data_IF_182070093537
#
_entry.id   IF_182070093537
#
_cell.length_a   1.000
_cell.length_b   1.000
_cell.length_c   1.000
_cell.angle_alpha   90.00
_cell.angle_beta   90.00
_cell.angle_gamma   90.00
#
_symmetry.space_group_name_H-M   'P 1'
#
loop_
_entity.id
_entity.type
_entity.pdbx_description
1 polymer ?
#
# COMPACT_ATOMS: atom_id res chain seq x y z
N UNK A 1 -21.48 19.32 -25.70
CA UNK A 1 -20.85 18.40 -27.28
C UNK A 1 -19.77 17.74 -26.38
N UNK A 2 -19.29 16.54 -26.25
CA UNK A 2 -17.81 16.27 -26.07
C UNK A 2 -17.14 16.49 -27.10
N UNK A 3 -15.82 17.08 -27.16
CA UNK A 3 -15.06 16.79 -27.95
C UNK A 3 -13.93 15.58 -28.33
N UNK A 4 -14.47 14.81 -29.40
CA UNK A 4 -14.12 13.56 -29.12
C UNK A 4 -12.54 13.20 -28.48
N UNK A 5 -12.03 12.67 -27.94
CA UNK A 5 -10.29 12.97 -27.49
C UNK A 5 -9.57 12.06 -28.20
N UNK A 6 -8.40 12.84 -28.08
CA UNK A 6 -7.24 12.48 -29.36
C UNK A 6 -6.87 11.29 -29.83
N UNK A 7 -7.02 10.21 -28.44
CA UNK A 7 -6.92 9.14 -29.07
C UNK A 7 -8.18 8.51 -29.71
N UNK A 8 -9.27 8.51 -29.65
CA UNK A 8 -10.19 7.98 -29.93
C UNK A 8 -10.33 8.48 -31.73
N UNK A 9 -9.57 9.78 -32.00
CA UNK A 9 -9.51 10.05 -33.36
C UNK A 9 -8.38 8.96 -33.63
N UNK A 10 -7.23 9.18 -33.10
CA UNK A 10 -6.19 8.23 -33.57
C UNK A 10 -6.42 7.14 -34.13
N UNK A 11 -7.32 6.20 -32.72
CA UNK A 11 -7.50 5.01 -32.93
C UNK A 11 -8.72 4.69 -34.66
N UNK A 12 -9.48 6.08 -34.56
CA UNK A 12 -10.61 5.69 -35.55
C UNK A 12 -9.40 5.60 -37.16
N UNK A 13 -8.29 6.18 -37.17
CA UNK A 13 -7.90 6.58 -38.03
C UNK A 13 -6.75 5.65 -38.53
N UNK A 14 -6.56 4.84 -37.43
CA UNK A 14 -5.47 3.47 -37.60
C UNK A 14 -6.66 2.56 -38.03
N UNK A 15 -7.89 2.24 -37.54
CA UNK A 15 -8.85 1.36 -38.35
C UNK A 15 -8.98 1.38 -39.40
N UNK A 16 -9.17 2.68 -40.07
CA UNK A 16 -9.66 3.02 -41.41
C UNK A 16 -7.96 2.69 -42.71
N UNK A 17 -6.89 2.54 -42.04
CA UNK A 17 -5.83 2.28 -42.46
C UNK A 17 -5.83 0.80 -42.80
N UNK A 18 -6.15 -0.36 -42.05
CA UNK A 18 -5.77 -1.66 -41.70
C UNK A 18 -6.89 -2.95 -42.70
N UNK A 19 -6.85 -3.00 -44.15
CA UNK A 19 -7.70 -3.82 -44.20
C UNK A 19 -8.35 -4.97 -44.09
N UNK A 20 -7.28 -6.09 -43.20
CA UNK A 20 -7.56 -7.30 -42.40
C UNK A 20 -7.07 -6.47 -41.31
N UNK A 21 -8.34 -7.46 -40.28
CA UNK A 21 -7.44 -7.35 -38.77
C UNK A 21 -7.06 -8.93 -38.10
N UNK A 22 -6.05 -8.56 -37.39
CA UNK A 22 -5.14 -9.72 -37.11
C UNK A 22 -5.04 -9.93 -35.74
N UNK A 23 -4.64 -10.62 -34.69
CA UNK A 23 -4.29 -10.74 -33.45
C UNK A 23 -3.25 -9.88 -33.44
N UNK A 24 -1.97 -9.42 -34.04
CA UNK A 24 -1.34 -8.45 -34.04
C UNK A 24 -1.32 -7.02 -33.95
N UNK A 25 -2.11 -6.54 -34.63
CA UNK A 25 -2.63 -5.69 -34.74
C UNK A 25 -3.73 -5.01 -33.44
N UNK A 26 -4.19 -5.92 -32.72
CA UNK A 26 -4.83 -5.68 -31.18
C UNK A 26 -2.97 -5.06 -30.45
N UNK A 27 -2.39 -5.56 -30.82
CA UNK A 27 -0.97 -5.36 -29.76
C UNK A 27 -0.65 -3.79 -30.17
N UNK A 28 -0.81 -3.45 -31.71
CA UNK A 28 -0.26 -2.16 -31.40
C UNK A 28 -1.43 -1.31 -31.62
N UNK A 29 -3.22 -1.80 -31.57
CA UNK A 29 -3.85 -0.56 -31.24
C UNK A 29 -3.77 -0.53 -29.56
N UNK A 30 -3.96 -1.51 -28.92
CA UNK A 30 -3.54 -1.48 -27.35
C UNK A 30 -2.57 -0.55 -26.62
N UNK A 31 -1.18 -0.37 -27.62
CA UNK A 31 0.22 0.05 -26.95
C UNK A 31 -0.06 1.58 -27.79
N UNK A 32 -0.64 1.60 -28.96
CA UNK A 32 -1.39 3.38 -29.25
C UNK A 32 -2.01 3.94 -28.23
N UNK A 33 -3.20 3.41 -28.21
CA UNK A 33 -4.03 3.42 -26.70
C UNK A 33 -3.19 3.77 -25.52
N UNK A 34 -2.61 2.67 -25.43
CA UNK A 34 -2.09 3.36 -23.90
C UNK A 34 -0.59 3.90 -23.75
N UNK A 35 -0.16 4.50 -25.06
CA UNK A 35 0.71 5.72 -25.32
C UNK A 35 -0.09 7.10 -25.55
N UNK A 36 -1.46 7.25 -25.97
CA UNK A 36 -2.35 8.12 -26.03
C UNK A 36 -3.47 8.47 -24.79
N UNK A 37 -3.84 7.34 -24.12
CA UNK A 37 -4.33 7.56 -22.92
C UNK A 37 -4.03 8.59 -21.68
N UNK A 38 -4.41 9.59 -21.47
CA UNK A 38 -3.90 10.72 -20.51
C UNK A 38 -3.23 9.07 -19.32
N UNK A 39 -2.20 9.21 -18.60
CA UNK A 39 -1.86 8.63 -17.41
C UNK A 39 -2.66 9.04 -16.64
N UNK A 40 -3.45 8.05 -15.37
CA UNK A 40 -3.67 8.31 -14.59
C UNK A 40 -3.77 9.97 -13.79
N UNK A 41 -4.80 10.83 -14.33
CA UNK A 41 -4.59 12.25 -14.62
C UNK A 41 -5.62 11.94 -12.95
N UNK A 42 -5.66 11.69 -11.96
CA UNK A 42 -6.22 11.86 -10.80
C UNK A 42 -5.07 11.94 -9.79
N UNK A 43 -5.76 12.87 -8.96
CA UNK A 43 -4.94 13.86 -7.50
C UNK A 43 -5.75 13.13 -6.26
N UNK A 44 -4.91 12.90 -4.81
CA UNK A 44 -5.70 12.90 -3.96
C UNK A 44 -5.88 14.36 -3.49
N UNK A 45 -7.40 14.43 -3.27
CA UNK A 45 -7.88 15.70 -3.04
C UNK A 45 -8.39 15.67 -1.35
N UNK A 46 -8.28 14.86 -0.70
CA UNK A 46 -8.00 14.84 0.65
C UNK A 46 -7.50 13.49 1.41
N UNK A 47 -6.64 13.15 2.82
CA UNK A 47 -6.76 12.43 2.98
C UNK A 47 -7.25 12.12 4.45
N UNK A 48 -7.58 11.43 4.93
CA UNK A 48 -7.40 11.05 6.64
C UNK A 48 -6.92 10.05 7.36
N UNK A 49 -6.87 9.54 8.63
CA UNK A 49 -6.48 8.80 8.98
C UNK A 49 -6.41 8.44 10.82
N UNK A 50 -7.23 7.61 11.32
CA UNK A 50 -7.36 7.65 12.65
C UNK A 50 -6.42 7.34 13.43
N UNK A 51 -6.06 7.45 14.67
CA UNK A 51 -4.86 6.82 15.50
C UNK A 51 -4.81 5.52 15.32
N UNK A 52 -4.27 5.01 15.55
CA UNK A 52 -3.91 3.46 15.41
C UNK A 52 -3.57 2.98 16.40
N UNK A 53 -4.28 1.67 17.06
CA UNK A 53 -3.61 1.18 18.50
C UNK A 53 -4.42 0.02 19.11
N UNK A 54 -4.24 -0.08 19.71
CA UNK A 54 -5.82 -1.19 20.41
C UNK A 54 -6.47 0.01 21.49
N UNK A 55 -7.69 -0.02 20.48
CA UNK A 55 -8.39 1.35 20.42
C UNK A 55 -10.14 0.21 21.22
N UNK A 56 -9.88 0.01 22.50
CA UNK A 56 -11.05 -0.54 23.26
C UNK A 56 -11.82 0.33 23.56
N UNK A 57 -11.75 1.71 22.94
CA UNK A 57 -12.60 2.47 23.38
C UNK A 57 -13.68 2.77 22.39
N UNK A 58 -13.37 2.52 21.28
CA UNK A 58 -13.95 2.59 19.38
C UNK A 58 -14.13 1.34 19.22
N UNK A 59 -15.25 1.25 18.21
CA UNK A 59 -15.79 0.75 17.22
C UNK A 59 -14.80 0.71 15.53
N UNK A 60 -15.29 -0.16 14.88
CA UNK A 60 -15.31 0.52 13.21
C UNK A 60 -15.77 1.55 12.48
N UNK A 61 -17.19 1.82 13.14
CA UNK A 61 -17.43 2.79 12.81
C UNK A 61 -17.08 3.69 13.33
N UNK A 62 -16.51 4.36 14.65
CA UNK A 62 -15.97 5.32 15.07
C UNK A 62 -14.43 5.60 14.35
N UNK A 63 -13.71 4.51 14.28
CA UNK A 63 -12.93 4.73 13.30
C UNK A 63 -12.93 5.25 11.82
N UNK A 64 -13.90 4.76 11.27
CA UNK A 64 -14.14 5.14 10.27
C UNK A 64 -14.44 6.11 9.83
N UNK A 65 -15.75 7.18 10.89
CA UNK A 65 -15.86 8.30 11.16
C UNK A 65 -14.35 9.72 11.16
N UNK A 66 -13.57 8.60 12.41
CA UNK A 66 -12.69 9.59 12.61
C UNK A 66 -11.70 9.31 11.17
N UNK A 67 -11.35 8.82 10.42
CA UNK A 67 -10.76 8.86 9.43
C UNK A 67 -11.36 9.99 8.19
N UNK A 68 -13.09 9.50 8.22
CA UNK A 68 -13.55 10.35 7.06
C UNK A 68 -13.50 11.83 7.46
N UNK A 69 -14.04 12.08 8.65
CA UNK A 69 -13.85 13.40 9.04
C UNK A 69 -12.37 14.61 8.56
N UNK A 70 -11.57 13.75 9.08
CA UNK A 70 -10.33 14.43 8.67
C UNK A 70 -10.16 14.22 6.86
N UNK A 71 -10.10 13.35 6.37
CA UNK A 71 -10.55 13.20 4.83
C UNK A 71 -11.16 14.09 4.55
N UNK A 72 -12.55 14.46 4.82
CA UNK A 72 -13.24 15.36 3.99
C UNK A 72 -13.13 16.80 4.25
N UNK A 73 -12.86 17.11 5.51
CA UNK A 73 -12.59 18.62 6.01
C UNK A 73 -10.68 18.66 5.15
N UNK A 74 -9.91 17.98 5.06
CA UNK A 74 -8.45 18.33 3.94
C UNK A 74 -9.21 18.25 2.64
N UNK A 75 -9.92 17.38 2.17
CA UNK A 75 -9.92 17.59 0.41
C UNK A 75 -11.23 19.28 0.88
N UNK A 76 -11.89 19.26 1.40
CA UNK A 76 -12.90 20.52 1.43
C UNK A 76 -14.39 20.54 0.59
N UNK A 77 -14.41 19.07 0.71
CA UNK A 77 -15.79 18.21 -0.06
C UNK A 77 -16.89 17.95 1.11
N UNK A 78 -18.25 18.23 1.25
CA UNK A 78 -19.06 17.76 2.16
C UNK A 78 -19.36 16.07 1.61
N UNK A 79 -20.31 15.36 2.24
CA UNK A 79 -20.69 13.84 1.94
C UNK A 79 -21.12 13.75 0.42
N UNK A 80 -22.35 14.89 0.60
CA UNK A 80 -23.27 14.43 -0.39
C UNK A 80 -22.75 14.98 -2.26
N UNK A 81 -21.23 15.18 -1.91
CA UNK A 81 -20.68 15.28 -3.06
C UNK A 81 -19.89 14.35 -3.81
N UNK A 82 -19.89 13.09 -3.18
CA UNK A 82 -18.97 11.73 -3.53
C UNK A 82 -20.08 11.08 -4.17
N UNK A 83 -19.43 10.35 -5.24
CA UNK A 83 -20.83 9.77 -5.96
C UNK A 83 -20.71 8.30 -5.89
N UNK A 84 -19.44 7.44 -5.65
CA UNK A 84 -19.19 6.31 -5.27
C UNK A 84 -17.95 6.55 -3.91
N UNK A 85 -18.37 5.07 -3.70
CA UNK A 85 -17.00 4.06 -2.71
C UNK A 85 -16.55 3.19 -2.66
N UNK A 86 -15.50 2.78 -2.56
CA UNK A 86 -14.69 1.87 -2.50
C UNK A 86 -14.54 1.97 -0.84
N UNK A 87 -14.80 0.19 -0.51
CA UNK A 87 -14.77 0.00 0.97
C UNK A 87 -13.39 -1.26 1.45
N UNK A 88 -12.93 -0.76 1.77
CA UNK A 88 -11.29 -2.06 2.02
C UNK A 88 -11.38 -2.78 3.82
N UNK A 89 -11.83 -4.19 3.93
CA UNK A 89 -11.81 -4.93 4.57
C UNK A 89 -11.42 -5.93 4.87
N UNK A 90 -10.88 -6.76 5.60
CA UNK A 90 -10.19 -8.16 5.12
C UNK A 90 -10.91 -9.53 6.07
N UNK A 91 -11.48 -8.99 7.39
CA UNK A 91 -11.52 -10.05 8.18
C UNK A 91 -13.54 -9.71 8.03
N UNK A 92 -14.14 -10.67 7.32
CA UNK A 92 -15.16 -10.42 6.86
C UNK A 92 -16.69 -10.23 7.72
N UNK A 93 -16.61 -10.89 9.11
CA UNK A 93 -18.13 -11.28 9.15
C UNK A 93 -18.49 -10.31 10.90
N UNK A 94 -16.90 -10.25 11.14
CA UNK A 94 -17.31 -10.77 12.48
C UNK A 94 -17.79 -9.02 13.65
N UNK A 95 -16.59 -8.35 12.83
CA UNK A 95 -17.08 -7.08 13.16
C UNK A 95 -17.33 -5.78 12.57
N UNK A 96 -17.18 -5.64 11.36
CA UNK A 96 -17.22 -4.96 10.11
C UNK A 96 -18.71 -5.03 9.40
N UNK A 97 -19.05 -6.28 9.53
CA UNK A 97 -20.26 -6.92 8.72
C UNK A 97 -20.28 -7.22 7.02
N UNK A 98 -21.21 -7.25 6.00
CA UNK A 98 -20.75 -7.93 5.27
C UNK A 98 -21.29 -6.46 4.06
N UNK A 99 -20.42 -6.50 2.60
CA UNK A 99 -21.14 -5.76 1.77
C UNK A 99 -20.72 -4.86 2.03
N UNK A 100 -21.32 -3.32 1.15
CA UNK A 100 -20.86 -1.85 1.39
C UNK A 100 -21.56 -1.12 2.55
N UNK A 101 -22.48 -1.73 2.66
CA UNK A 101 -23.19 -1.22 3.52
C UNK A 101 -22.84 -0.79 5.23
N UNK A 102 -22.24 -1.52 5.72
CA UNK A 102 -21.76 -1.04 6.93
C UNK A 102 -21.01 0.16 6.64
N UNK A 103 -19.93 0.76 5.80
CA UNK A 103 -19.82 2.06 5.00
C UNK A 103 -20.81 2.99 4.96
N UNK A 104 -21.66 2.95 4.25
CA UNK A 104 -22.85 3.13 3.79
C UNK A 104 -23.62 3.96 4.90
N UNK A 105 -23.87 3.09 5.59
CA UNK A 105 -24.64 3.24 6.88
C UNK A 105 -24.08 4.06 7.85
N UNK A 106 -22.55 3.76 8.29
CA UNK A 106 -21.71 4.86 9.04
C UNK A 106 -21.56 6.18 8.94
N UNK A 107 -21.64 6.57 7.03
CA UNK A 107 -21.11 7.42 6.96
C UNK A 107 -22.28 7.89 6.37
N UNK A 108 -23.31 7.29 6.57
CA UNK A 108 -24.86 7.70 5.56
C UNK A 108 -24.69 8.47 4.06
N UNK A 109 -24.15 8.27 3.93
CA UNK A 109 -23.37 8.17 1.92
C UNK A 109 -25.24 8.55 1.58
N UNK A 110 -25.19 9.29 0.34
CA UNK A 110 -26.56 9.42 -0.09
C UNK A 110 -27.18 9.02 -1.38
N UNK A 111 -27.32 7.35 -0.85
CA UNK A 111 -27.50 6.15 -1.85
C UNK A 111 -26.22 6.19 -3.16
N UNK A 112 -25.08 6.14 -3.02
CA UNK A 112 -24.52 6.12 -3.74
C UNK A 112 -23.63 5.03 -3.90
N UNK A 113 -23.47 4.09 -5.11
CA UNK A 113 -22.43 2.86 -5.01
C UNK A 113 -21.19 2.40 -4.11
N UNK A 114 -21.60 1.77 -3.41
CA UNK A 114 -20.17 1.10 -2.68
C UNK A 114 -19.71 -0.28 -2.67
N UNK A 115 -18.80 -0.28 -3.65
CA UNK A 115 -18.06 -1.22 -3.97
C UNK A 115 -16.95 -1.66 -2.51
N UNK A 116 -17.30 -3.13 -2.09
CA UNK A 116 -16.92 -3.75 -0.76
C UNK A 116 -15.50 -4.37 -2.23
N UNK A 117 -14.19 -4.72 -1.30
CA UNK A 117 -12.78 -4.96 -1.73
C UNK A 117 -11.86 -5.77 -0.62
N UNK A 118 -11.36 -7.11 -0.76
CA UNK A 118 -10.41 -7.91 -0.24
C UNK A 118 -9.27 -7.94 -1.25
N UNK A 119 -7.75 -7.83 -0.47
CA UNK A 119 -6.94 -8.38 -1.37
C UNK A 119 -5.81 -8.68 0.09
N UNK A 120 -6.17 -9.25 0.92
CA UNK A 120 -5.07 -9.81 1.95
C UNK A 120 -4.55 -8.02 2.34
N UNK A 121 -4.11 -7.96 3.00
CA UNK A 121 -2.98 -6.44 3.33
C UNK A 121 -2.85 -5.48 1.95
N UNK A 122 -3.23 -5.86 1.03
CA UNK A 122 -3.26 -5.07 0.16
C UNK A 122 -4.52 -4.26 -0.40
N UNK A 123 -5.50 -4.67 0.42
CA UNK A 123 -7.17 -4.50 0.41
C UNK A 123 -7.01 -3.15 0.47
N UNK A 124 -6.41 -1.66 1.42
CA UNK A 124 -6.79 -0.93 1.21
C UNK A 124 -6.24 0.13 -0.01
N UNK A 125 -5.14 -0.22 -0.62
CA UNK A 125 -4.63 -0.08 -1.95
C UNK A 125 -5.69 -0.60 -3.30
N UNK A 126 -6.05 -1.97 -3.16
CA UNK A 126 -7.06 -1.97 -3.72
C UNK A 126 -8.22 -1.58 -3.82
N UNK A 127 -8.63 -1.02 -2.37
CA UNK A 127 -10.36 -0.13 -2.57
C UNK A 127 -9.58 1.27 -3.19
N UNK A 128 -8.10 2.17 -2.87
CA UNK A 128 -7.69 3.53 -3.71
C UNK A 128 -8.07 3.11 -4.88
N UNK A 129 -7.22 1.69 -5.31
CA UNK A 129 -7.22 1.28 -7.35
C UNK A 129 -8.61 1.56 -7.68
N UNK A 130 -9.72 1.28 -6.87
CA UNK A 130 -10.99 1.21 -7.90
C UNK A 130 -11.36 2.58 -7.48
N UNK A 131 -11.71 3.22 -6.45
CA UNK A 131 -11.88 4.97 -6.44
C UNK A 131 -11.17 5.61 -8.44
N UNK A 132 -10.11 5.78 -8.37
CA UNK A 132 -8.72 6.28 -8.88
C UNK A 132 -9.64 5.59 -10.40
N UNK A 133 -10.03 4.41 -10.70
CA UNK A 133 -10.34 3.76 -12.04
C UNK A 133 -11.75 4.28 -12.44
N UNK A 134 -12.82 4.50 -11.46
CA UNK A 134 -13.87 5.21 -11.42
C UNK A 134 -13.78 7.06 -12.11
N UNK A 135 -13.16 7.61 -11.14
CA UNK A 135 -12.74 8.79 -11.76
C UNK A 135 -11.87 9.23 -13.22
N UNK A 136 -11.58 7.92 -13.56
CA UNK A 136 -10.03 8.22 -14.57
C UNK A 136 -10.98 7.90 -15.77
N UNK A 137 -12.38 6.90 -15.50
CA UNK A 137 -13.11 6.79 -16.22
C UNK A 137 -14.59 7.38 -17.02
N UNK A 138 -14.22 8.71 -16.16
CA UNK A 138 -15.13 9.56 -16.28
C UNK A 138 -16.63 9.00 -15.37
N UNK A 139 -16.96 7.98 -14.69
CA UNK A 139 -18.29 7.27 -14.33
C UNK A 139 -18.55 8.54 -13.13
N UNK A 140 -17.12 8.92 -12.50
CA UNK A 140 -17.64 10.05 -11.34
C UNK A 140 -16.63 10.86 -11.39
N UNK A 141 -16.92 11.92 -10.85
CA UNK A 141 -15.83 12.82 -10.63
C UNK A 141 -15.58 12.93 -9.07
N UNK A 142 -15.88 12.80 -8.18
CA UNK A 142 -15.19 12.54 -6.96
C UNK A 142 -15.64 11.38 -6.52
N UNK A 143 -14.53 10.28 -5.73
CA UNK A 143 -14.53 9.23 -5.03
C UNK A 143 -13.82 8.88 -3.60
N UNK A 144 -14.93 7.75 -3.17
CA UNK A 144 -13.68 7.86 -1.92
C UNK A 144 -13.37 6.27 -1.52
N UNK A 145 -12.44 5.98 -1.68
CA UNK A 145 -11.79 4.90 -0.54
C UNK A 145 -11.69 5.19 1.00
N UNK A 146 -12.30 4.37 1.37
CA UNK A 146 -11.80 3.93 2.91
C UNK A 146 -11.51 2.65 3.04
N UNK A 147 -10.76 2.25 3.90
CA UNK A 147 -9.98 0.90 4.56
C UNK A 147 -10.78 1.12 6.20
N UNK A 148 -10.86 -0.07 7.23
CA UNK A 148 -10.84 -0.46 8.29
C UNK A 148 -10.61 -1.80 8.73
N UNK A 149 -10.00 -1.69 10.06
CA UNK A 149 -10.11 -3.33 10.55
C UNK A 149 -10.33 -3.24 12.01
N UNK A 150 -10.64 -4.02 12.94
CA UNK A 150 -11.13 -3.84 14.33
C UNK A 150 -10.46 -5.30 14.95
N UNK A 151 -8.99 -5.68 14.39
CA UNK A 151 -8.34 -7.00 15.20
C UNK A 151 -8.43 -7.38 16.31
N UNK A 152 -8.47 -6.11 17.35
CA UNK A 152 -8.86 -6.18 18.72
C UNK A 152 -9.28 -7.19 19.46
N UNK A 153 -10.33 -6.91 19.34
CA UNK A 153 -11.62 -7.42 19.34
C UNK A 153 -12.02 -8.98 18.96
N UNK A 154 -11.25 -9.28 18.15
CA UNK A 154 -11.22 -11.05 17.80
C UNK A 154 -10.61 -12.07 18.88
N UNK A 155 -9.47 -11.12 19.95
CA UNK A 155 -9.67 -11.97 21.25
C UNK A 155 -8.32 -12.63 20.88
N UNK A 156 -7.75 -12.52 19.08
CA UNK A 156 -6.44 -13.38 18.63
C UNK A 156 -5.20 -12.20 19.03
N UNK A 157 -4.22 -13.16 19.58
CA UNK A 157 -2.90 -12.52 19.59
C UNK A 157 -1.69 -12.04 18.19
N UNK A 158 -2.81 -12.70 17.44
CA UNK A 158 -2.19 -11.86 15.88
C UNK A 158 -3.19 -11.97 14.87
N UNK A 159 -3.03 -12.38 13.38
CA UNK A 159 -4.26 -12.14 12.89
C UNK A 159 -4.70 -14.10 12.59
N UNK A 160 -6.41 -13.67 12.93
CA UNK A 160 -6.80 -14.87 12.46
C UNK A 160 -6.33 -15.90 11.52
N UNK A 161 -6.01 -16.85 10.96
CA UNK A 161 -5.97 -17.90 10.10
C UNK A 161 -6.66 -18.96 10.00
N UNK A 162 -7.16 -18.74 8.83
CA UNK A 162 -8.41 -20.19 8.51
C UNK A 162 -7.24 -20.63 7.39
N UNK A 163 -6.31 -22.01 7.93
CA UNK A 163 -6.45 -23.03 7.09
C UNK A 163 -7.21 -23.22 5.66
N UNK A 164 -6.98 -23.33 4.38
CA UNK A 164 -7.38 -23.81 2.88
C UNK A 164 -7.91 -25.44 3.04
N UNK A 165 -9.03 -25.93 3.51
CA UNK A 165 -9.14 -26.92 3.51
C UNK A 165 -8.69 -27.99 4.21
N UNK A 166 -7.64 -29.23 3.08
CA UNK A 166 -6.95 -30.45 4.03
C UNK A 166 -5.82 -29.76 4.78
N UNK A 167 -5.59 -28.67 4.52
CA UNK A 167 -3.97 -28.16 5.20
C UNK A 167 -4.21 -28.45 6.82
N UNK A 168 -3.33 -29.43 7.31
CA UNK A 168 -3.26 -29.34 8.78
C UNK A 168 -1.69 -28.99 9.36
N UNK A 169 -1.88 -28.84 10.31
CA UNK A 169 -0.62 -28.53 11.05
C UNK A 169 0.69 -29.67 10.75
N UNK A 170 0.25 -30.53 10.76
CA UNK A 170 1.39 -32.13 10.49
C UNK A 170 2.05 -31.31 9.47
N UNK A 171 1.41 -31.13 8.66
CA UNK A 171 1.88 -31.05 7.00
C UNK A 171 2.39 -29.62 6.76
N UNK A 172 2.01 -28.85 7.13
CA UNK A 172 2.03 -26.83 7.26
C UNK A 172 1.93 -26.45 8.42
N UNK A 173 3.22 -26.69 9.89
CA UNK A 173 3.95 -26.40 10.68
C UNK A 173 3.64 -24.75 10.58
N UNK A 174 4.15 -24.52 9.65
CA UNK A 174 4.57 -22.72 9.56
C UNK A 174 2.98 -21.66 9.22
N UNK A 175 2.28 -21.87 9.67
CA UNK A 175 0.98 -21.08 8.76
C UNK A 175 0.65 -20.13 9.36
N UNK A 176 1.84 -19.66 10.34
CA UNK A 176 1.85 -18.15 10.85
C UNK A 176 2.49 -17.18 9.93
N UNK A 177 2.18 -15.67 9.72
CA UNK A 177 2.70 -15.36 9.29
C UNK A 177 4.08 -14.53 9.44
N UNK A 178 4.58 -14.62 10.83
CA UNK A 178 6.20 -14.83 11.06
C UNK A 178 6.62 -15.72 10.77
N UNK A 179 5.94 -17.57 10.87
CA UNK A 179 7.04 -18.56 10.49
C UNK A 179 7.22 -18.24 8.59
N UNK A 180 6.46 -18.09 8.35
CA UNK A 180 6.66 -18.10 6.48
C UNK A 180 7.65 -16.75 6.42
N UNK A 181 7.47 -15.63 7.15
CA UNK A 181 8.55 -14.95 6.96
C UNK A 181 9.69 -15.03 7.35
N UNK A 182 9.91 -15.96 7.95
CA UNK A 182 11.16 -16.64 8.22
C UNK A 182 11.85 -17.54 7.80
N UNK A 183 11.29 -18.30 7.15
CA UNK A 183 11.50 -19.02 5.87
C UNK A 183 12.33 -18.46 4.85
N UNK A 184 11.10 -17.29 4.44
CA UNK A 184 11.99 -16.00 3.61
C UNK A 184 13.14 -15.79 3.99
N UNK A 185 13.16 -15.26 4.97
CA UNK A 185 14.57 -14.41 5.45
C UNK A 185 15.80 -15.69 5.32
N UNK A 186 15.13 -17.05 5.98
CA UNK A 186 16.71 -18.20 5.85
C UNK A 186 16.86 -18.33 4.21
N UNK A 187 16.06 -18.31 3.60
CA UNK A 187 15.97 -18.45 1.95
C UNK A 187 16.96 -18.08 1.39
N UNK A 188 16.58 -16.01 1.60
CA UNK A 188 17.01 -15.29 1.12
C UNK A 188 19.02 -15.12 1.95
N UNK A 189 19.23 -15.44 3.09
CA UNK A 189 20.28 -15.34 3.61
C UNK A 189 21.30 -16.70 2.87
N UNK A 190 20.80 -18.13 2.89
CA UNK A 190 21.21 -19.18 2.19
C UNK A 190 21.75 -18.87 0.93
N UNK A 191 20.67 -18.28 -0.09
CA UNK A 191 21.02 -18.02 -1.96
C UNK A 191 22.14 -16.80 -1.85
N UNK A 192 22.10 -15.59 -1.21
CA UNK A 192 23.01 -14.56 -0.99
C UNK A 192 24.20 -14.77 -0.37
N UNK A 193 24.65 -16.00 0.31
CA UNK A 193 25.59 -16.42 1.42
C UNK A 193 25.71 -15.19 2.46
N UNK A 194 24.76 -14.56 2.84
CA UNK A 194 24.34 -13.83 4.15
C UNK A 194 25.01 -14.20 5.46
N UNK A 195 25.60 -13.27 6.14
CA UNK A 195 25.61 -13.97 7.74
C UNK A 195 24.55 -14.10 7.92
N UNK A 196 23.68 -14.81 8.97
CA UNK A 196 22.97 -14.77 9.90
C UNK A 196 23.23 -13.73 11.04
N UNK A 197 24.18 -13.50 11.49
CA UNK A 197 24.46 -12.27 12.27
C UNK A 197 24.39 -11.03 11.75
N UNK A 198 24.50 -10.72 10.20
CA UNK A 198 24.63 -9.84 9.76
C UNK A 198 22.60 -9.52 9.53
N UNK A 199 22.57 -10.46 8.71
CA UNK A 199 20.76 -10.61 8.79
C UNK A 199 20.03 -9.99 9.93
N UNK A 200 19.99 -10.85 10.74
CA UNK A 200 19.73 -10.12 12.40
C UNK A 200 19.94 -8.72 12.81
N UNK A 201 21.25 -8.02 12.39
CA UNK A 201 21.68 -6.80 12.77
C UNK A 201 20.56 -6.06 12.11
N UNK A 202 20.49 -6.12 10.64
CA UNK A 202 20.09 -5.53 9.75
C UNK A 202 18.11 -5.80 10.11
N UNK A 203 18.10 -6.54 10.63
CA UNK A 203 16.32 -6.32 11.22
C UNK A 203 16.39 -5.82 12.71
N UNK A 204 17.41 -5.95 13.33
CA UNK A 204 17.64 -4.80 14.85
C UNK A 204 17.56 -3.38 14.52
N UNK A 205 18.63 -3.26 13.12
CA UNK A 205 18.85 -1.92 12.63
C UNK A 205 16.92 -1.33 11.96
N UNK A 206 16.45 -2.10 11.35
CA UNK A 206 15.14 -1.49 10.82
C UNK A 206 14.07 -1.85 11.98
N UNK A 207 14.15 -2.39 12.70
CA UNK A 207 13.25 -2.22 14.14
C UNK A 207 13.51 -0.91 14.93
N UNK A 208 14.52 -0.19 15.09
CA UNK A 208 14.91 0.40 16.25
C UNK A 208 14.55 1.84 14.68
N UNK A 209 15.05 1.83 14.01
CA UNK A 209 14.79 3.02 12.98
C UNK A 209 13.11 3.12 13.03
N UNK A 210 12.26 2.17 12.96
CA UNK A 210 10.65 2.42 12.71
C UNK A 210 10.42 2.97 14.23
N UNK A 211 10.55 2.45 15.10
CA UNK A 211 10.39 2.90 16.47
C UNK A 211 10.64 4.02 16.89
N UNK A 212 12.39 5.12 16.23
CA UNK A 212 12.61 6.28 16.56
C UNK A 212 11.70 6.73 15.42
N UNK A 213 11.56 6.46 14.26
CA UNK A 213 10.37 7.24 13.49
C UNK A 213 9.10 7.64 13.89
N UNK A 214 8.43 6.33 14.28
CA UNK A 214 7.28 6.36 15.40
C UNK A 214 7.00 7.13 16.34
N UNK A 215 7.97 7.27 16.83
CA UNK A 215 8.08 8.62 18.33
C UNK A 215 7.23 9.87 18.19
N UNK A 216 8.12 9.96 16.91
CA UNK A 216 7.49 11.25 16.48
C UNK A 216 6.10 11.11 15.54
N UNK A 217 5.19 10.16 15.05
CA UNK A 217 4.25 10.23 14.94
C UNK A 217 3.11 9.83 15.45
N UNK A 218 2.26 10.66 15.84
CA UNK A 218 1.04 10.77 17.01
C UNK A 218 0.13 9.53 17.13
N UNK A 219 -0.25 9.02 15.43
CA UNK A 219 -1.13 8.52 15.13
C UNK A 219 -0.28 7.19 15.20
N UNK A 220 0.61 6.96 15.63
CA UNK A 220 1.09 5.79 15.51
C UNK A 220 0.61 4.86 16.98
N UNK A 221 0.96 3.45 16.65
CA UNK A 221 0.25 2.33 17.70
C UNK A 221 1.48 2.62 18.59
N UNK A 222 3.03 2.05 18.51
CA UNK A 222 3.99 1.84 18.91
C UNK A 222 5.42 2.80 19.12
N UNK A 223 4.97 3.67 20.33
CA UNK A 223 5.90 4.73 19.79
C UNK A 223 7.05 5.01 21.06
N UNK A 224 7.09 3.82 21.29
CA UNK A 224 8.55 3.80 22.44
C UNK A 224 10.02 3.77 21.72
N UNK A 225 10.72 4.49 22.21
CA UNK A 225 11.77 4.26 21.66
C UNK A 225 12.69 2.78 22.19
N UNK A 226 13.31 1.89 20.77
CA UNK A 226 13.97 0.77 21.66
C UNK A 226 15.37 0.90 20.91
N UNK A 227 16.65 -0.20 21.80
CA UNK A 227 17.63 0.20 20.95
C UNK A 227 17.92 -1.43 20.26
N UNK A 228 18.90 -2.03 19.98
CA UNK A 228 19.81 -2.96 18.94
C UNK A 228 19.69 -3.98 20.23
N UNK A 229 20.10 -3.64 21.65
CA UNK A 229 20.46 -4.97 22.09
C UNK A 229 18.73 -5.24 22.84
N UNK A 230 17.65 -4.38 22.60
CA UNK A 230 16.45 -4.59 22.98
C UNK A 230 15.53 -5.47 21.77
N UNK A 231 16.30 -6.01 20.44
CA UNK A 231 16.07 -6.54 19.55
C UNK A 231 16.40 -7.59 19.25
N UNK A 232 17.34 -7.82 19.48
CA UNK A 232 18.56 -8.64 19.80
C UNK A 232 18.03 -10.05 21.19
N UNK A 233 17.69 -9.58 21.96
CA UNK A 233 17.37 -10.52 23.42
C UNK A 233 15.95 -10.19 23.57
N UNK A 234 15.04 -9.90 22.39
CA UNK A 234 13.78 -10.59 22.40
C UNK A 234 13.22 -11.68 22.31
N UNK A 235 12.17 -12.10 22.77
CA UNK A 235 11.89 -13.51 23.14
C UNK A 235 11.81 -13.82 21.37
N UNK A 236 12.30 -15.35 20.65
CA UNK A 236 11.84 -15.86 19.18
C UNK A 236 10.57 -15.53 19.53
N UNK A 237 10.02 -15.46 18.12
CA UNK A 237 8.81 -16.03 17.75
C UNK A 237 8.41 -16.72 16.93
N UNK A 238 9.43 -16.99 15.35
CA UNK A 238 9.73 -17.74 14.75
C UNK A 238 10.85 -17.14 13.78
N UNK A 239 12.54 -18.30 14.19
CA UNK A 239 14.16 -17.76 13.70
C UNK A 239 13.99 -17.69 12.49
N UNK A 240 14.61 -16.63 11.66
CA UNK A 240 15.13 -15.19 13.25
C UNK A 240 14.65 -14.52 13.54
N UNK A 241 13.01 -14.59 13.23
CA UNK A 241 12.10 -13.63 13.77
C UNK A 241 11.73 -13.43 15.26
N UNK A 242 12.01 -12.35 16.22
CA UNK A 242 12.14 -11.92 17.22
C UNK A 242 10.64 -11.59 17.84
N UNK A 243 10.71 -10.57 18.26
CA UNK A 243 8.99 -10.33 18.95
C UNK A 243 9.47 -9.02 18.49
N UNK A 244 10.02 -8.03 18.59
CA UNK A 244 10.44 -6.77 17.49
C UNK A 244 10.70 -6.79 16.40
N UNK A 245 10.59 -8.44 16.04
CA UNK A 245 10.73 -8.22 14.17
C UNK A 245 9.24 -8.13 13.74
N UNK A 246 8.53 -8.47 14.78
CA UNK A 246 6.84 -8.17 13.83
C UNK A 246 5.98 -6.85 14.09
N UNK A 247 5.18 -6.52 13.76
CA UNK A 247 4.06 -5.53 14.13
C UNK A 247 3.40 -5.98 14.99
N UNK A 248 2.98 -4.60 15.51
CA UNK A 248 1.71 -5.32 16.66
C UNK A 248 -0.05 -5.17 15.87
N UNK A 249 -0.35 -5.96 16.91
CA UNK A 249 -1.79 -5.99 16.77
C UNK A 249 -2.83 -4.98 16.50
N UNK A 250 -2.97 -4.22 15.56
CA UNK A 250 -3.67 -2.83 15.81
C UNK A 250 -5.09 -2.47 15.13
N UNK A 251 -5.78 -1.90 15.92
CA UNK A 251 -7.35 -1.69 15.01
C UNK A 251 -7.11 0.09 14.63
N UNK A 252 -7.76 0.58 13.23
CA UNK A 252 -7.84 1.80 12.80
C UNK A 252 -8.04 1.91 11.08
N UNK A 253 -8.36 3.07 11.18
CA UNK A 253 -8.88 3.39 9.29
C UNK A 253 -8.08 4.44 9.02
N UNK A 254 -7.93 4.60 7.57
CA UNK A 254 -7.64 5.45 6.81
C UNK A 254 -8.92 5.39 5.38
N UNK A 255 -8.73 6.92 4.99
CA UNK A 255 -9.14 7.36 3.67
C UNK A 255 -8.50 8.08 2.64
N UNK A 256 -8.81 8.21 1.72
CA UNK A 256 -8.96 8.75 0.55
C UNK A 256 -9.76 9.56 -0.30
N UNK A 257 -10.21 10.45 -0.77
CA UNK A 257 -10.63 11.18 -1.36
C UNK A 257 -10.06 11.40 -2.69
N UNK A 258 -10.57 11.21 -4.12
CA UNK A 258 -10.23 11.09 -5.15
C UNK A 258 -10.83 11.89 -6.65
N UNK A 259 -9.93 12.58 -7.02
CA UNK A 259 -10.54 13.54 -8.41
C UNK A 259 -9.83 13.80 -9.30
N UNK A 260 -10.33 14.64 -10.25
CA UNK A 260 -9.31 14.94 -11.40
C UNK A 260 -8.60 16.31 -10.83
N UNK A 261 -7.50 16.35 -11.48
CA UNK A 261 -6.72 17.76 -11.37
C UNK A 261 -7.73 19.20 -11.65
N UNK A 262 -8.48 18.93 -12.64
CA UNK A 262 -9.12 20.23 -12.66
C UNK A 262 -10.55 20.45 -12.30
N UNK A 263 -11.01 19.36 -11.37
CA UNK A 263 -12.30 19.68 -10.30
C UNK A 263 -11.57 20.20 -9.13
N UNK A 264 -10.39 19.26 -8.63
CA UNK A 264 -9.36 20.18 -7.51
C UNK A 264 -8.96 21.66 -7.17
N UNK A 265 -8.47 21.37 -9.16
CA UNK A 265 -8.17 23.15 -8.63
C UNK A 265 -9.43 23.80 -8.86
N UNK A 266 -10.53 23.70 -9.36
CA UNK A 266 -12.16 24.08 -9.31
C UNK A 266 -12.34 24.43 -7.53
N UNK A 267 -11.90 23.30 -6.89
CA UNK A 267 -12.03 23.73 -5.48
C UNK A 267 -11.04 24.26 -4.94
N UNK A 268 -10.41 25.50 -5.33
CA UNK A 268 -8.98 26.06 -4.50
C UNK A 268 -8.06 25.11 -4.05
N UNK A 269 -7.66 23.92 -4.75
CA UNK A 269 -6.33 22.92 -4.33
C UNK A 269 -5.30 23.66 -5.59
N UNK A 270 -4.15 24.00 -4.84
CA UNK A 270 -3.09 24.39 -5.66
C UNK A 270 -1.78 23.60 -5.65
N UNK A 271 -1.63 22.96 -4.74
CA UNK A 271 -0.26 22.11 -4.29
C UNK A 271 -1.13 20.34 -4.73
N UNK A 272 -1.05 20.47 -6.22
CA UNK A 272 -1.92 18.62 -6.19
C UNK A 272 -0.89 18.00 -5.94
N UNK A 273 -1.05 16.62 -5.61
CA UNK A 273 -0.37 15.44 -5.51
C UNK A 273 -1.55 14.22 -6.55
N UNK A 274 -0.29 13.83 -7.71
CA UNK A 274 -0.66 13.13 -8.33
C UNK A 274 -0.43 11.89 -8.54
N UNK A 275 -1.58 10.70 -8.99
CA UNK A 275 -1.18 9.61 -8.85
C UNK A 275 -0.51 9.17 -10.06
N UNK A 276 0.67 8.39 -9.75
CA UNK A 276 1.97 8.35 -11.15
C UNK A 276 1.93 7.10 -11.27
N UNK A 277 1.23 6.00 -10.49
CA UNK A 277 1.10 4.25 -10.77
C UNK A 277 0.20 3.97 -9.56
N UNK A 278 -0.80 2.89 -10.14
CA UNK A 278 -1.16 2.16 -9.24
C UNK A 278 -1.51 0.66 -9.81
N UNK A 279 -0.51 -0.05 -8.99
CA UNK A 279 -0.11 -1.33 -9.35
C UNK A 279 -0.52 -2.69 -9.18
N UNK A 280 -1.46 -3.67 -9.13
CA UNK A 280 -1.56 -4.75 -8.06
C UNK A 280 -1.14 -6.18 -9.00
N UNK A 281 -0.01 -7.50 -8.33
CA UNK A 281 0.11 -8.36 -8.93
C UNK A 281 -0.70 -9.60 -7.85
N UNK A 282 -1.10 -10.31 -8.49
CA UNK A 282 -1.46 -11.51 -7.53
C UNK A 282 -1.05 -13.06 -7.95
N UNK A 283 -0.35 -13.76 -7.03
CA UNK A 283 0.30 -14.95 -6.91
C UNK A 283 -0.65 -15.83 -8.05
N UNK A 284 -0.43 -16.58 -9.22
CA UNK A 284 -0.55 -17.83 -9.89
C UNK A 284 -0.61 -19.05 -9.46
N UNK A 285 -0.37 -19.12 -8.67
CA UNK A 285 0.38 -20.82 -7.68
C UNK A 285 1.79 -21.31 -8.26
N UNK A 286 2.56 -20.44 -9.41
CA UNK A 286 3.55 -21.14 -9.62
C UNK A 286 4.62 -21.06 -8.58
N UNK A 287 4.59 -20.29 -7.22
CA UNK A 287 5.25 -20.29 -6.31
C UNK A 287 5.30 -21.52 -5.39
N UNK A 288 4.57 -22.03 -5.53
CA UNK A 288 3.75 -23.35 -5.52
C UNK A 288 4.32 -25.10 -5.51
N UNK A 289 4.47 -25.20 -6.63
CA UNK A 289 5.62 -26.22 -7.06
C UNK A 289 6.10 -26.26 -8.72
N UNK A 290 5.41 -24.97 -9.25
CA UNK A 290 5.57 -25.11 -10.93
C UNK A 290 6.70 -24.34 -10.93
N UNK A 291 7.65 -23.50 -11.10
CA UNK A 291 8.72 -23.28 -11.07
C UNK A 291 9.82 -22.87 -10.45
N UNK A 292 10.68 -22.49 -11.26
CA UNK A 292 12.20 -22.53 -10.06
C UNK A 292 12.13 -21.68 -8.99
N UNK A 293 11.40 -21.24 -8.40
CA UNK A 293 11.15 -20.47 -7.45
C UNK A 293 11.73 -20.88 -5.88
N UNK A 294 12.90 -20.22 -5.57
CA UNK A 294 13.86 -20.46 -4.50
C UNK A 294 13.16 -20.35 -3.33
N UNK A 295 11.87 -19.59 -2.77
CA UNK A 295 11.67 -18.99 -1.81
C UNK A 295 12.59 -17.57 -1.32
N UNK A 296 12.76 -16.92 -2.08
CA UNK A 296 13.96 -16.05 -1.10
C UNK A 296 13.50 -14.19 -1.89
N UNK A 297 12.07 -14.34 -2.14
CA UNK A 297 11.64 -13.27 -3.13
C UNK A 297 10.22 -13.38 -3.38
N UNK A 298 9.36 -12.41 -3.63
CA UNK A 298 8.51 -12.38 -4.38
C UNK A 298 8.26 -11.85 -5.47
N UNK A 299 7.76 -12.88 -6.47
CA UNK A 299 7.32 -12.74 -7.61
C UNK A 299 6.66 -11.67 -8.00
N UNK A 300 5.44 -11.34 -7.09
CA UNK A 300 4.37 -10.56 -7.48
C UNK A 300 5.01 -9.28 -7.26
N UNK A 301 5.64 -8.99 -5.87
CA UNK A 301 6.32 -7.51 -5.78
C UNK A 301 7.26 -6.88 -7.14
N UNK A 302 8.31 -8.17 -7.41
CA UNK A 302 9.06 -7.56 -8.68
C UNK A 302 8.10 -7.40 -10.14
N UNK A 303 7.22 -8.00 -9.97
CA UNK A 303 6.02 -7.64 -11.32
C UNK A 303 5.46 -5.94 -10.90
N UNK A 304 4.76 -6.01 -9.83
CA UNK A 304 3.92 -5.10 -9.72
C UNK A 304 4.99 -3.50 -9.64
N UNK A 305 5.95 -3.70 -8.90
CA UNK A 305 7.10 -2.74 -9.38
C UNK A 305 7.41 -2.18 -10.20
N UNK A 306 8.12 -3.13 -11.42
CA UNK A 306 8.59 -2.97 -12.67
C UNK A 306 7.07 -2.11 -13.31
N UNK A 307 5.98 -2.82 -13.04
CA UNK A 307 5.00 -2.26 -13.81
C UNK A 307 4.43 -0.65 -13.43
N UNK A 308 4.79 -0.32 -12.28
CA UNK A 308 4.52 0.57 -11.62
C UNK A 308 6.07 1.80 -11.70
N UNK A 309 6.95 1.44 -12.06
CA UNK A 309 7.88 2.17 -12.72
C UNK A 309 7.73 2.39 -14.01
N UNK A 310 7.28 1.84 -14.93
CA UNK A 310 6.94 1.86 -16.40
C UNK A 310 5.76 2.68 -16.14
N UNK A 311 4.61 2.47 -15.93
CA UNK A 311 3.77 3.92 -15.61
C UNK A 311 4.10 4.81 -15.36
N UNK A 312 4.96 4.95 -13.88
CA UNK A 312 5.12 6.37 -13.44
C UNK A 312 6.55 7.30 -14.53
N UNK A 313 7.08 6.51 -15.42
CA UNK A 313 7.89 6.99 -16.40
C UNK A 313 9.22 6.79 -15.55
N UNK A 314 9.49 5.68 -13.96
CA UNK A 314 10.63 5.71 -13.34
C UNK A 314 11.25 4.85 -13.65
N UNK A 315 12.97 5.22 -14.48
CA UNK A 315 14.28 4.44 -15.13
C UNK A 315 15.23 4.09 -13.75
N UNK A 316 15.67 4.90 -13.14
CA UNK A 316 16.44 4.14 -11.57
C UNK A 316 15.45 4.66 -10.26
N UNK A 317 14.93 3.82 -9.80
CA UNK A 317 14.21 3.98 -8.66
C UNK A 317 15.12 4.58 -7.69
N UNK A 318 16.51 4.14 -7.67
CA UNK A 318 16.86 3.82 -6.29
C UNK A 318 17.50 5.86 -6.32
N UNK A 319 17.81 5.90 -7.61
CA UNK A 319 17.93 7.80 -7.36
C UNK A 319 16.57 9.11 -7.87
N UNK A 320 15.54 8.23 -8.27
CA UNK A 320 14.37 9.10 -8.49
C UNK A 320 13.01 8.98 -7.60
N UNK A 321 13.32 7.67 -6.77
CA UNK A 321 12.32 7.62 -5.37
C UNK A 321 13.26 8.46 -4.55
N UNK A 322 12.07 9.34 -4.10
CA UNK A 322 12.80 9.84 -2.65
C UNK A 322 12.77 9.67 -1.07
N UNK A 323 11.14 8.57 -1.57
CA UNK A 323 10.99 7.87 -0.05
C UNK A 323 9.85 6.73 -0.58
N UNK A 324 9.83 5.85 0.69
CA UNK A 324 9.03 4.76 0.77
C UNK A 324 8.18 4.80 2.22
N UNK A 325 7.77 3.72 1.71
CA UNK A 325 7.05 2.83 3.12
C UNK A 325 6.42 1.72 2.41
N UNK A 326 7.16 0.62 3.05
CA UNK A 326 7.04 -0.85 2.11
C UNK A 326 6.77 -1.69 3.09
N UNK A 327 6.34 -2.82 2.61
CA UNK A 327 6.33 -4.46 3.47
C UNK A 327 7.64 -4.90 3.19
N UNK A 328 8.13 -4.68 2.08
CA UNK A 328 9.78 -5.85 1.25
C UNK A 328 10.28 -4.85 0.49
N UNK A 329 11.16 -5.33 0.23
CA UNK A 329 12.09 -5.16 -0.88
C UNK A 329 11.55 -4.89 -2.60
N UNK A 330 11.44 -3.57 -2.79
CA UNK A 330 11.42 -3.58 -4.21
C UNK A 330 12.24 -3.06 -5.60
N UNK A 331 13.75 -4.00 -4.89
CA UNK A 331 14.06 -3.83 -6.41
C UNK A 331 15.26 -2.36 -5.58
N UNK A 332 14.64 -1.45 -5.11
CA UNK A 332 15.65 -0.39 -4.76
C UNK A 332 17.19 -0.55 -4.60
N UNK A 333 17.34 -1.35 -3.48
CA UNK A 333 18.71 -2.39 -3.78
C UNK A 333 19.07 -3.32 -4.59
N UNK A 334 20.61 -3.23 -5.38
CA UNK A 334 20.40 -4.27 -6.27
C UNK A 334 20.33 -5.72 -5.82
N UNK A 335 20.01 -6.67 -6.24
CA UNK A 335 19.73 -8.05 -5.89
C UNK A 335 20.94 -8.75 -4.84
N UNK A 336 20.34 -9.19 -3.34
CA UNK A 336 21.78 -9.38 -2.40
C UNK A 336 22.11 -8.28 -1.58
N UNK A 337 22.30 -7.12 -1.83
CA UNK A 337 22.55 -5.71 -1.71
C UNK A 337 21.75 -5.35 -0.63
N UNK A 338 20.72 -5.64 -0.35
CA UNK A 338 19.87 -5.00 0.54
C UNK A 338 20.32 -4.52 2.23
N UNK A 339 21.00 -5.79 2.41
CA UNK A 339 21.22 -6.04 3.92
C UNK A 339 22.63 -5.11 4.18
N UNK A 340 23.53 -4.82 3.40
CA UNK A 340 24.44 -3.98 3.10
C UNK A 340 23.49 -2.79 3.12
N UNK A 341 22.83 -2.14 2.69
CA UNK A 341 22.12 -1.05 2.45
C UNK A 341 21.61 -0.57 3.40
N UNK A 342 21.10 -1.50 4.37
CA UNK A 342 20.23 -1.36 5.86
C UNK A 342 21.30 -0.60 6.75
N UNK A 343 22.50 -1.31 6.70
CA UNK A 343 23.63 -1.33 7.46
C UNK A 343 24.32 0.21 7.67
N UNK A 344 24.21 0.52 6.18
CA UNK A 344 24.83 1.55 5.81
C UNK A 344 23.84 3.24 5.67
N UNK A 345 22.85 2.87 6.60
CA UNK A 345 21.93 3.72 6.99
C UNK A 345 21.46 4.11 5.40
N UNK A 346 21.38 3.70 4.39
CA UNK A 346 20.81 4.34 3.07
C UNK A 346 19.40 4.41 2.82
N UNK A 347 18.61 3.24 4.12
CA UNK A 347 16.71 3.67 4.35
C UNK A 347 16.92 4.64 5.44
N UNK A 348 17.67 4.83 6.25
CA UNK A 348 17.70 6.17 7.65
C UNK A 348 16.74 7.01 6.99
N UNK A 349 16.07 8.09 8.40
CA UNK A 349 15.23 9.23 7.77
C UNK A 349 16.48 10.26 7.50
N UNK A 350 17.42 10.13 7.56
CA UNK A 350 18.58 11.18 7.09
C UNK A 350 19.48 10.44 5.87
N UNK A 351 18.69 9.05 5.42
CA UNK A 351 19.66 8.18 3.95
C UNK A 351 19.07 9.11 2.91
N UNK A 352 19.64 8.21 1.62
CA UNK A 352 19.46 8.85 0.37
C UNK A 352 17.88 8.26 -0.14
N UNK A 353 17.14 7.39 0.51
CA UNK A 353 15.92 6.72 0.37
C UNK A 353 15.21 6.88 1.52
N UNK A 354 14.73 7.85 2.58
CA UNK A 354 14.05 7.38 3.81
C UNK A 354 13.10 6.40 3.18
N UNK A 355 12.99 5.70 4.22
CA UNK A 355 12.03 4.36 4.57
C UNK A 355 11.45 4.20 5.33
N UNK A 356 9.61 4.42 6.17
CA UNK A 356 9.21 4.04 7.32
C UNK A 356 9.12 5.27 8.16
N UNK A 357 9.64 6.35 7.80
CA UNK A 357 9.59 7.78 8.13
C UNK A 357 8.46 7.64 9.31
N UNK A 358 7.13 7.33 8.92
CA UNK A 358 6.18 7.13 10.19
C UNK A 358 6.22 5.85 10.84
N UNK A 359 7.10 4.64 10.74
CA UNK A 359 7.19 4.18 11.76
C UNK A 359 6.41 2.86 11.03
N UNK A 360 6.30 2.90 9.93
CA UNK A 360 5.81 1.52 9.04
C UNK A 360 4.93 0.63 9.66
N UNK A 361 4.52 -0.74 8.95
CA UNK A 361 3.85 -1.02 9.40
C UNK A 361 3.65 -1.66 11.11
N UNK A 362 5.19 -1.94 11.48
CA UNK A 362 5.76 -2.90 12.65
C UNK A 362 5.43 -1.56 14.12
N UNK A 363 5.46 0.11 13.33
CA UNK A 363 5.03 0.87 14.53
C UNK A 363 4.10 1.74 14.55
N UNK A 364 3.79 1.92 13.37
CA UNK A 364 2.54 2.82 13.19
C UNK A 364 0.88 2.16 13.05
N UNK A 365 1.50 0.93 13.11
CA UNK A 365 0.26 -0.62 13.17
C UNK A 365 -0.23 -0.93 11.73
N UNK A 366 -0.68 -2.21 11.76
CA UNK A 366 -1.27 -2.85 10.60
C UNK A 366 -2.78 -3.57 10.70
N UNK A 367 -3.67 -2.61 11.07
CA UNK A 367 -4.74 -2.88 10.46
C UNK A 367 -4.90 -3.28 8.92
N UNK A 368 -5.39 -4.63 8.74
CA UNK A 368 -4.82 -4.94 7.17
C UNK A 368 -6.35 -3.95 5.99
N UNK A 369 -7.10 -3.89 6.49
CA UNK A 369 -8.07 -3.08 5.20
C UNK A 369 -7.25 -1.75 5.19
N UNK A 370 -7.21 -1.00 6.17
CA UNK A 370 -6.22 -0.03 6.08
C UNK A 370 -5.29 0.71 5.80
N UNK A 371 -4.21 -0.17 5.75
CA UNK A 371 -2.99 -0.36 5.77
C UNK A 371 -2.38 0.61 4.48
N UNK A 372 -3.12 0.08 3.19
CA UNK A 372 -2.46 0.44 1.93
C UNK A 372 -2.85 2.12 1.57
N UNK A 373 -3.93 2.76 2.49
CA UNK A 373 -4.31 4.07 2.25
C UNK A 373 -3.69 4.48 3.31
N UNK A 374 -3.11 4.24 4.41
CA UNK A 374 -2.29 4.67 5.50
C UNK A 374 -1.08 5.14 5.75
N UNK A 375 -0.62 4.06 4.34
CA UNK A 375 1.27 4.42 3.54
C UNK A 375 0.97 5.97 2.96
N UNK A 376 -0.27 5.71 2.28
CA UNK A 376 -0.33 7.02 1.30
C UNK A 376 -0.77 8.19 1.93
N UNK A 377 -1.41 7.96 3.30
CA UNK A 377 -1.46 8.93 3.80
C UNK A 377 -0.02 9.87 4.00
N UNK A 378 0.92 9.01 4.87
CA UNK A 378 2.26 9.55 4.94
C UNK A 378 2.71 9.95 3.91
N UNK A 379 3.06 9.62 2.65
CA UNK A 379 3.05 10.32 1.34
C UNK A 379 2.68 11.46 1.08
N UNK A 380 1.19 11.41 1.36
CA UNK A 380 0.32 12.93 1.07
C UNK A 380 0.73 14.19 1.47
N UNK A 381 1.17 13.89 3.19
CA UNK A 381 2.08 14.73 4.17
C UNK A 381 3.37 15.02 3.60
N UNK A 382 4.12 14.08 3.11
CA UNK A 382 5.49 14.46 3.22
C UNK A 382 5.39 15.24 1.64
N UNK A 383 4.96 14.87 0.65
CA UNK A 383 4.64 15.58 -0.73
C UNK A 383 4.15 16.98 -0.51
N UNK A 384 3.03 17.15 0.74
CA UNK A 384 2.46 18.65 0.87
C UNK A 384 3.10 19.28 1.63
N UNK A 385 4.58 18.23 1.88
CA UNK A 385 5.18 19.52 3.30
C UNK A 385 4.41 19.78 4.63
N UNK A 386 3.54 18.64 4.77
CA UNK A 386 2.79 18.63 5.83
C UNK A 386 3.12 17.62 6.81
N UNK A 387 4.11 17.00 7.13
CA UNK A 387 4.23 16.11 7.47
C UNK A 387 5.01 16.41 9.33
N UNK A 388 5.31 17.34 9.47
CA UNK A 388 5.35 18.52 11.06
C UNK A 388 7.18 17.74 10.95
N UNK A 389 7.46 17.10 12.41
CA UNK A 389 9.29 16.50 13.10
C UNK A 389 9.30 15.31 12.30
N UNK A 390 8.17 14.60 11.18
CA UNK A 390 8.65 13.91 10.34
C UNK A 390 8.95 13.88 8.92
N UNK A 391 8.94 15.56 8.80
CA UNK A 391 9.09 15.62 7.22
C UNK A 391 10.61 15.49 6.67
N UNK A 392 11.09 15.45 5.10
CA UNK A 392 11.76 14.59 4.43
C UNK A 392 12.24 15.71 3.64
N UNK A 393 13.09 16.69 3.51
CA UNK A 393 13.15 17.42 2.71
C UNK A 393 12.69 17.76 1.82
N UNK A 394 12.75 17.83 0.52
CA UNK A 394 11.67 18.29 -0.53
C UNK A 394 11.17 17.39 -1.47
N UNK A 395 10.42 16.08 -1.14
CA UNK A 395 10.22 14.88 -1.61
C UNK A 395 9.44 15.12 -2.86
N UNK A 396 10.29 14.35 -4.26
CA UNK A 396 9.14 14.38 -5.47
C UNK A 396 8.71 12.76 -5.74
N UNK A 397 8.74 12.34 -5.73
CA UNK A 397 7.94 10.74 -5.56
C UNK A 397 7.81 10.14 -4.52
N UNK A 398 6.94 9.68 -3.96
CA UNK A 398 6.43 8.79 -2.79
C UNK A 398 6.30 7.85 -3.05
N UNK A 399 6.87 6.37 -3.02
CA UNK A 399 6.09 5.20 -3.00
C UNK A 399 5.67 4.25 -1.66
N UNK A 400 4.58 4.02 -1.92
CA UNK A 400 4.29 2.70 -1.11
C UNK A 400 4.36 1.08 -1.55
N UNK A 401 3.87 0.13 -1.04
CA UNK A 401 4.06 -1.06 -1.30
C UNK A 401 3.55 -1.70 -0.43
N UNK A 402 2.31 -2.80 -0.25
CA UNK A 402 1.90 -3.73 0.37
C UNK A 402 2.32 -4.72 0.03
N UNK A 403 2.19 -6.04 0.17
CA UNK A 403 2.21 -7.08 0.28
C UNK A 403 1.18 -7.98 1.50
N UNK A 404 0.27 -8.94 1.16
CA UNK A 404 -0.60 -9.77 1.88
C UNK A 404 -0.70 -10.78 1.13
N UNK A 405 -0.87 -11.70 2.49
CA UNK A 405 -1.02 -13.59 2.46
C UNK A 405 0.81 -14.01 2.51
N UNK A 406 0.94 -15.28 1.65
CA UNK A 406 2.33 -15.89 2.22
C UNK A 406 2.85 -16.18 1.09
N UNK A 407 4.87 -15.99 1.54
CA UNK A 407 5.24 -16.11 0.06
C UNK A 407 4.91 -16.78 -0.91
N UNK A 408 4.37 -17.58 -0.64
CA UNK A 408 3.93 -18.86 -1.84
C UNK A 408 2.71 -18.40 -3.00
N UNK A 409 2.26 -17.91 -1.84
CA UNK A 409 0.50 -16.95 -1.90
C UNK A 409 0.19 -15.75 -1.82
N UNK A 410 0.18 -14.69 -2.35
CA UNK A 410 0.35 -13.48 -2.01
C UNK A 410 -0.47 -12.13 -3.05
N UNK A 411 -0.40 -11.07 -2.41
CA UNK A 411 -0.96 -10.31 -3.68
C UNK A 411 -0.35 -8.77 -3.33
N UNK A 412 0.67 -8.28 -3.91
CA UNK A 412 1.82 -7.16 -3.86
C UNK A 412 0.59 -5.79 -4.34
N UNK A 413 1.07 -5.14 -4.07
CA UNK A 413 0.91 -3.53 -4.50
C UNK A 413 2.00 -2.71 -4.45
N UNK A 414 2.06 -1.61 -5.62
CA UNK A 414 3.19 -0.91 -5.42
C UNK A 414 1.95 0.66 -6.05
N UNK A 415 2.54 1.83 -5.32
CA UNK A 415 1.28 2.71 -5.80
C UNK A 415 2.78 4.03 -5.60
N UNK A 416 2.59 4.68 -6.74
CA UNK A 416 3.68 6.14 -7.06
C UNK A 416 2.69 7.07 -6.74
N UNK A 417 3.13 8.11 -6.34
CA UNK A 417 2.92 9.13 -6.05
C UNK A 417 3.65 10.94 -6.24
N UNK A 418 3.25 11.86 -7.22
CA UNK A 418 4.07 12.59 -6.77
C UNK A 418 3.67 14.32 -7.07
N UNK A 419 3.87 14.97 -6.97
CA UNK A 419 3.45 16.79 -7.10
C UNK A 419 3.10 16.44 -8.57
N UNK A 420 2.28 17.74 -9.14
CA UNK A 420 2.05 17.81 -10.15
C UNK A 420 2.85 18.71 -10.47
N UNK A 421 3.57 18.94 -11.47
CA UNK A 421 3.96 19.86 -12.31
C UNK A 421 5.74 20.19 -11.50
N UNK A 422 6.07 19.08 -10.98
CA UNK A 422 7.58 18.87 -10.59
C UNK A 422 8.19 18.35 -11.69
#
# INVERSE_FOLDING_TARGET
>A
SRVPHPAINRVAELMTRLPEFDSSDWRLIRDACRSSLPRFDIVLLGMGCSQFGERWEANDEDLMVEAFEEATKDAGVERHQIEAAWFGTAIEDQHVGKSGVPLAMTLRLPYIPVTRVENYCATGTEAFRGACYAVASGAVDIALALGVEKLKDTGYGGLPQRGRGNLNNLYWPNLSAPGSFAQLATAYSAKHGVDRGDLKRAMAHISVKSHDNASKNPKAHLRNRITEDDVLNAPMVAEPLGLYDCCGVSDGSACAIVTTPEIARSLGKTDLIGVKACQIAVSNGQELQYDEWDGSYFATTRIAAKRAYQEAGIKDPRNQVSLLVVHEDLNISAEGKGIGDVLDGFYDSAGSVPCQIDGGLKCFGHPIGASGLRMLYEMYLQLGGRAGERQTGDPVFGLTHNLGGFPSQNVSSVTIVGRLGA
#
